data_IF_020378950395
#
_entry.id   IF_020378950395
#
_cell.length_a   1.000
_cell.length_b   1.000
_cell.length_c   1.000
_cell.angle_alpha   90.00
_cell.angle_beta   90.00
_cell.angle_gamma   90.00
#
_symmetry.space_group_name_H-M   'P 1'
#
loop_
_entity.id
_entity.type
_entity.pdbx_description
1 polymer ?
#
# COMPACT_ATOMS: atom_id res chain seq x y z
N UNK A 1 -8.36 10.49 4.33
CA UNK A 1 -8.54 8.97 4.89
C UNK A 1 -8.17 8.47 4.30
N UNK A 2 -7.19 6.95 5.05
CA UNK A 2 -6.72 5.67 4.63
C UNK A 2 -7.85 5.23 4.85
N UNK A 3 -8.63 4.24 3.59
CA UNK A 3 -9.09 2.97 3.39
C UNK A 3 -7.91 1.71 3.53
N UNK A 4 -7.55 1.57 4.17
CA UNK A 4 -6.97 0.24 4.40
C UNK A 4 -8.06 -0.50 3.67
N UNK A 5 -7.47 -1.40 1.94
CA UNK A 5 -8.69 -2.28 1.67
C UNK A 5 -8.32 -3.64 1.97
N UNK A 6 -9.54 -3.78 2.61
CA UNK A 6 -10.14 -5.60 3.05
C UNK A 6 -10.48 -6.07 2.14
N UNK A 7 -8.85 -6.39 1.36
CA UNK A 7 -8.97 -7.55 0.30
C UNK A 7 -9.92 -8.72 0.43
N UNK A 8 -9.95 -9.64 1.89
CA UNK A 8 -10.44 -10.64 2.17
C UNK A 8 -12.05 -10.99 1.90
N UNK A 9 -12.60 -9.68 2.34
CA UNK A 9 -13.85 -9.97 2.85
C UNK A 9 -14.51 -8.84 1.69
N UNK A 10 -14.90 -8.67 0.38
CA UNK A 10 -15.53 -7.74 -0.42
C UNK A 10 -16.83 -7.38 -0.08
N UNK A 11 -17.69 -8.09 0.91
CA UNK A 11 -18.69 -8.63 1.54
C UNK A 11 -18.91 -7.26 1.97
N UNK A 12 -18.22 -6.60 3.12
CA UNK A 12 -18.33 -5.39 3.79
C UNK A 12 -17.55 -4.11 3.24
N UNK A 13 -16.42 -4.06 2.80
CA UNK A 13 -15.92 -2.88 2.48
C UNK A 13 -15.68 -3.23 0.98
N UNK A 14 -16.84 -3.42 0.22
CA UNK A 14 -16.74 -3.62 -1.50
C UNK A 14 -16.38 -2.06 -2.45
N UNK A 15 -16.27 -2.10 -3.48
CA UNK A 15 -15.58 -1.06 -4.65
C UNK A 15 -16.36 -0.18 -4.12
N UNK A 16 -17.71 -0.26 -4.06
CA UNK A 16 -18.96 0.75 -3.35
C UNK A 16 -19.24 1.20 -2.95
N UNK A 17 -18.91 0.51 -1.66
CA UNK A 17 -18.33 1.54 -0.29
C UNK A 17 -17.71 2.65 -0.84
N UNK A 18 -16.35 2.23 -0.89
CA UNK A 18 -15.33 3.05 -1.31
C UNK A 18 -15.60 3.80 -1.79
N UNK A 19 -16.30 4.04 -3.11
CA UNK A 19 -17.10 5.21 -3.80
C UNK A 19 -18.13 5.86 -3.20
N UNK A 20 -19.03 5.24 -2.44
CA UNK A 20 -20.13 6.21 -2.13
C UNK A 20 -19.15 6.91 -0.67
N UNK A 21 -17.95 6.38 -0.18
CA UNK A 21 -16.77 7.27 0.93
C UNK A 21 -16.68 8.24 0.35
N UNK A 22 -15.93 7.85 -1.02
CA UNK A 22 -15.34 9.07 -2.16
C UNK A 22 -15.97 9.85 -2.51
N UNK A 23 -17.48 9.78 -2.78
CA UNK A 23 -18.72 10.95 -3.35
C UNK A 23 -18.86 11.88 -1.75
N UNK A 24 -18.74 11.18 -0.41
CA UNK A 24 -19.15 11.81 0.49
C UNK A 24 -18.00 12.80 1.39
N UNK A 25 -16.70 12.35 1.25
CA UNK A 25 -15.71 12.68 1.22
C UNK A 25 -15.37 14.42 0.03
N UNK A 26 -15.42 14.24 -0.47
CA UNK A 26 -15.71 15.10 -1.93
C UNK A 26 -16.92 16.37 -1.37
N UNK A 27 -17.89 16.09 -1.36
CA UNK A 27 -18.93 16.66 -1.00
C UNK A 27 -18.76 17.09 0.67
N UNK A 28 -17.78 17.27 1.06
CA UNK A 28 -17.49 17.64 2.88
C UNK A 28 -16.31 18.75 2.47
N UNK A 29 -15.76 18.90 1.26
CA UNK A 29 -14.95 19.76 0.55
C UNK A 29 -13.21 18.66 0.42
N UNK A 30 -13.21 17.44 0.48
CA UNK A 30 -12.03 16.86 0.40
C UNK A 30 -11.34 17.47 -1.20
N UNK A 31 -10.14 17.76 -1.51
CA UNK A 31 -9.60 19.01 -2.45
C UNK A 31 -9.04 17.06 -3.11
N UNK A 32 -8.57 16.04 -2.89
CA UNK A 32 -7.90 14.82 -3.58
C UNK A 32 -9.17 13.77 -2.67
N UNK A 33 -9.35 12.62 -3.08
CA UNK A 33 -8.98 11.46 -2.66
C UNK A 33 -7.77 10.18 -2.85
N UNK A 34 -7.63 9.77 -1.86
CA UNK A 34 -6.47 8.98 -1.63
C UNK A 34 -6.76 7.69 -0.87
N UNK A 35 -6.61 6.58 -1.43
CA UNK A 35 -6.32 5.36 -1.89
C UNK A 35 -5.30 4.70 -0.44
N UNK A 36 -5.22 4.55 0.67
CA UNK A 36 -4.08 4.32 1.52
C UNK A 36 -3.95 2.61 1.30
N UNK A 37 -3.10 2.26 1.20
CA UNK A 37 -2.67 0.93 1.22
C UNK A 37 -1.62 0.23 1.62
N UNK A 38 -1.92 -0.04 3.43
CA UNK A 38 -0.19 -0.07 4.19
C UNK A 38 0.09 -1.24 4.16
N UNK A 39 -0.45 -2.19 3.48
CA UNK A 39 -0.09 -3.59 3.36
C UNK A 39 0.04 -4.39 1.95
N UNK A 40 -0.09 -3.55 1.01
CA UNK A 40 0.24 -3.90 -0.67
C UNK A 40 -1.44 -5.09 -0.29
N UNK A 41 -1.95 -5.06 0.10
CA UNK A 41 -3.23 -5.88 -0.41
C UNK A 41 -4.03 -5.32 -1.46
N UNK A 42 -4.15 -4.17 -1.96
CA UNK A 42 -5.45 -3.95 -3.66
C UNK A 42 -4.61 -4.36 -4.52
N UNK A 43 -4.69 -6.01 -4.69
CA UNK A 43 -4.06 -6.01 -5.95
C UNK A 43 -4.35 -5.54 -7.11
N UNK A 44 -3.46 -5.82 -8.39
CA UNK A 44 -3.45 -5.17 -9.55
C UNK A 44 -4.91 -4.62 -10.33
N UNK A 45 -5.26 -6.17 -10.75
CA UNK A 45 -7.24 -5.67 -11.31
C UNK A 45 -7.85 -4.95 -9.93
N UNK A 46 -8.05 -5.24 -9.03
CA UNK A 46 -8.65 -4.35 -8.03
C UNK A 46 -8.08 -2.94 -7.68
N UNK A 47 -6.96 -2.25 -7.97
CA UNK A 47 -7.21 -1.17 -8.26
C UNK A 47 -7.45 -0.81 -9.65
N UNK A 48 -7.52 -1.38 -10.42
CA UNK A 48 -7.62 -1.06 -11.84
C UNK A 48 -8.91 -0.98 -11.69
N UNK A 49 -10.13 -1.62 -11.06
CA UNK A 49 -11.73 -1.87 -11.20
C UNK A 49 -11.79 -0.44 -10.06
N UNK A 50 -11.26 0.00 -9.32
CA UNK A 50 -11.77 0.32 -7.98
C UNK A 50 -11.52 2.31 -8.32
N UNK A 51 -10.19 2.18 -9.40
CA UNK A 51 -9.87 3.57 -9.71
C UNK A 51 -10.98 4.24 -11.27
N UNK A 52 -11.13 3.35 -11.73
CA UNK A 52 -11.82 3.55 -12.89
C UNK A 52 -13.16 4.07 -12.41
N UNK A 53 -13.87 2.92 -11.35
CA UNK A 53 -15.30 3.30 -10.72
C UNK A 53 -14.88 4.76 -9.75
N UNK A 54 -14.00 5.55 -8.79
CA UNK A 54 -13.84 6.48 -8.78
C UNK A 54 -13.57 7.43 -9.55
N UNK A 55 -12.75 7.80 -10.57
CA UNK A 55 -12.72 8.41 -11.51
C UNK A 55 -14.11 8.66 -12.53
N UNK A 56 -14.99 7.67 -12.28
CA UNK A 56 -16.60 7.84 -13.05
C UNK A 56 -17.65 8.91 -12.09
N UNK A 57 -17.03 8.67 -10.77
CA UNK A 57 -18.33 9.42 -9.65
C UNK A 57 -17.99 10.27 -8.92
N UNK A 58 -16.24 10.68 -8.66
CA UNK A 58 -15.56 11.95 -8.15
C UNK A 58 -14.67 12.74 -9.41
N UNK A 59 -15.11 14.39 -9.08
CA UNK A 59 -14.46 15.38 -9.86
C UNK A 59 -13.24 15.73 -9.21
N UNK A 60 -12.38 14.75 -8.02
CA UNK A 60 -11.27 15.53 -7.68
C UNK A 60 -10.60 14.46 -7.76
N UNK A 61 -8.92 14.89 -7.84
CA UNK A 61 -8.23 13.79 -8.42
C UNK A 61 -8.02 12.46 -7.36
N UNK A 62 -8.20 11.33 -7.87
CA UNK A 62 -7.65 10.33 -7.23
C UNK A 62 -5.82 10.12 -6.98
N UNK A 63 -5.34 9.78 -5.61
CA UNK A 63 -4.28 10.16 -5.63
C UNK A 63 -4.20 7.87 -4.76
N UNK A 64 -3.50 7.70 -5.11
CA UNK A 64 -2.76 5.77 -4.86
C UNK A 64 -1.76 6.01 -3.99
N UNK A 65 -1.30 5.62 -2.94
CA UNK A 65 -0.59 5.06 -1.60
C UNK A 65 -0.36 3.84 -1.63
N UNK A 66 0.06 3.10 -2.60
CA UNK A 66 0.38 1.62 -2.13
C UNK A 66 2.16 1.19 -1.64
N UNK A 67 2.03 0.27 -0.64
CA UNK A 67 3.65 -0.17 -0.15
C UNK A 67 4.21 -1.30 -1.42
N UNK A 68 4.71 -2.11 -1.22
CA UNK A 68 5.54 -3.06 -1.88
C UNK A 68 6.05 -4.50 -1.25
N UNK A 69 4.94 -4.75 -0.19
CA UNK A 69 5.13 -5.79 0.74
C UNK A 69 4.97 -6.80 0.52
N UNK A 70 3.98 -7.30 -0.33
CA UNK A 70 3.68 -8.39 -1.22
C UNK A 70 4.63 -8.99 -2.62
N UNK A 71 5.46 -7.32 -3.05
CA UNK A 71 5.52 -7.50 -4.26
C UNK A 71 4.72 -7.07 -5.64
N UNK A 72 3.41 -6.65 -4.99
CA UNK A 72 2.13 -6.37 -6.24
C UNK A 72 2.06 -5.35 -6.71
N UNK A 73 3.07 -4.15 -5.65
CA UNK A 73 2.93 -2.88 -5.69
C UNK A 73 3.40 -1.93 -6.99
N UNK A 74 4.09 -2.44 -7.50
CA UNK A 74 4.74 -2.07 -8.98
C UNK A 74 3.52 -2.43 -9.89
N UNK A 75 2.58 -3.74 -10.34
CA UNK A 75 1.82 -3.71 -10.67
C UNK A 75 0.49 -2.99 -10.62
N UNK A 76 0.41 -2.86 -9.29
CA UNK A 76 -0.84 -2.22 -8.74
C UNK A 76 -0.70 -0.65 -9.15
N UNK A 77 0.64 -0.40 -8.77
CA UNK A 77 0.67 0.99 -9.44
C UNK A 77 0.51 1.39 -11.09
N UNK A 78 0.85 0.73 -11.61
CA UNK A 78 0.64 0.36 -13.51
C UNK A 78 -0.44 0.63 -14.13
N UNK A 79 -1.58 -0.64 -13.15
CA UNK A 79 -2.69 -0.61 -13.06
C UNK A 79 -3.91 0.19 -13.00
N UNK A 80 -3.36 0.69 -12.17
CA UNK A 80 -3.51 2.18 -11.37
C UNK A 80 -3.70 3.45 -12.61
N UNK A 81 -2.26 3.58 -12.89
CA UNK A 81 -2.14 4.46 -14.43
C UNK A 81 -3.02 4.00 -15.56
N UNK A 82 -3.04 2.62 -15.88
CA UNK A 82 -4.47 2.63 -16.61
C UNK A 82 -5.54 2.87 -16.57
N UNK A 83 -6.20 2.64 -15.46
CA UNK A 83 -7.52 3.13 -14.81
C UNK A 83 -7.73 4.95 -14.67
N UNK A 84 -6.19 5.40 -15.01
CA UNK A 84 -6.78 7.00 -14.70
C UNK A 84 -6.12 7.46 -13.54
N UNK A 85 -5.47 7.25 -12.69
CA UNK A 85 -5.37 7.83 -11.56
C UNK A 85 -4.34 9.03 -11.70
N UNK A 86 -4.50 10.07 -10.77
CA UNK A 86 -3.68 11.06 -11.13
C UNK A 86 -2.29 11.48 -10.09
N UNK A 87 -2.37 10.90 -9.15
CA UNK A 87 -1.39 11.12 -8.53
C UNK A 87 -0.88 9.42 -8.06
N UNK A 88 0.33 8.87 -8.12
CA UNK A 88 0.99 7.74 -7.19
C UNK A 88 2.01 8.28 -6.27
N UNK A 89 2.18 7.62 -5.22
CA UNK A 89 3.31 7.75 -4.01
C UNK A 89 4.51 6.58 -4.67
N UNK A 90 5.74 6.72 -4.57
CA UNK A 90 6.69 6.34 -4.77
C UNK A 90 8.05 6.55 -4.02
N UNK A 91 8.90 5.60 -4.07
CA UNK A 91 10.20 6.06 -3.30
C UNK A 91 11.35 5.97 -4.29
N UNK A 92 12.65 6.41 -4.21
CA UNK A 92 13.89 6.31 -4.61
C UNK A 92 14.33 5.04 -4.62
N UNK A 93 14.53 4.92 -5.67
CA UNK A 93 15.10 2.94 -5.61
C UNK A 93 15.88 2.79 -4.13
N UNK A 94 17.07 3.40 -4.29
CA UNK A 94 17.84 2.68 -2.89
C UNK A 94 16.93 3.13 -1.23
N UNK A 95 15.89 3.18 -1.44
CA UNK A 95 15.13 3.37 -0.17
C UNK A 95 13.49 2.56 -0.76
N UNK A 96 13.62 2.36 -1.65
CA UNK A 96 11.92 1.47 -2.32
C UNK A 96 11.94 0.11 -1.73
N UNK A 97 10.47 -0.61 -2.06
CA UNK A 97 10.43 -1.79 -2.28
C UNK A 97 10.33 -2.48 -0.46
N UNK A 98 10.06 -3.44 -0.35
CA UNK A 98 9.22 -4.34 0.41
C UNK A 98 7.99 -3.45 1.12
N UNK A 99 8.58 -3.17 2.70
CA UNK A 99 7.75 -2.21 3.66
C UNK A 99 7.96 -0.54 3.00
N UNK A 100 8.22 -0.63 2.31
CA UNK A 100 8.30 1.11 1.55
C UNK A 100 7.69 0.78 0.16
N UNK A 101 7.34 2.03 -0.92
CA UNK A 101 6.46 2.10 -2.12
C UNK A 101 7.36 1.21 -3.31
N UNK A 102 6.98 1.10 -3.85
CA UNK A 102 7.57 0.91 -5.60
C UNK A 102 8.34 2.12 -5.86
N UNK A 103 9.38 1.27 -6.61
CA UNK A 103 10.26 2.41 -7.35
C UNK A 103 9.86 3.86 -8.03
N UNK A 104 10.02 5.20 -8.22
CA UNK A 104 10.18 5.70 -8.76
C UNK A 104 10.47 5.71 -10.09
N UNK A 105 11.71 5.37 -10.13
CA UNK A 105 12.41 4.99 -11.66
C UNK A 105 12.39 3.96 -12.56
N UNK A 106 11.64 2.99 -12.05
CA UNK A 106 10.63 2.05 -12.52
C UNK A 106 9.55 2.20 -13.27
N UNK A 107 8.77 2.61 -12.42
CA UNK A 107 7.32 3.39 -12.95
C UNK A 107 7.66 4.45 -13.80
N UNK A 108 8.43 5.33 -13.67
CA UNK A 108 8.90 6.77 -15.06
C UNK A 108 9.38 6.13 -16.19
N UNK A 109 9.99 5.07 -15.88
CA UNK A 109 10.47 4.20 -16.98
C UNK A 109 9.21 3.35 -17.94
N UNK A 110 8.30 2.30 -17.18
CA UNK A 110 7.53 1.46 -17.40
C UNK A 110 6.47 2.49 -18.33
N UNK A 111 6.42 4.01 -17.94
CA UNK A 111 5.26 4.73 -18.27
C UNK A 111 5.97 5.49 -19.63
N UNK A 112 7.08 5.56 -19.98
CA UNK A 112 7.79 6.60 -20.81
C UNK A 112 7.15 6.06 -22.60
N UNK A 113 7.06 7.34 -23.04
CA UNK A 113 6.40 7.25 -24.50
C UNK A 113 4.85 6.42 -24.23
N UNK A 114 4.10 6.38 -23.02
CA UNK A 114 2.85 6.26 -23.21
C UNK A 114 1.76 7.12 -22.80
N UNK A 115 0.62 7.46 -22.86
CA UNK A 115 -0.18 8.35 -22.61
C UNK A 115 -0.64 8.79 -21.04
N UNK A 116 0.18 8.20 -20.54
CA UNK A 116 0.81 8.38 -19.19
C UNK A 116 2.18 8.35 -18.30
N UNK A 117 3.05 9.11 -19.76
CA UNK A 117 4.29 9.45 -19.66
C UNK A 117 3.91 10.80 -18.14
N UNK A 118 5.02 10.27 -17.33
CA UNK A 118 5.68 11.72 -16.23
C UNK A 118 6.11 12.84 -16.93
N UNK A 119 6.85 12.78 -18.15
CA UNK A 119 7.77 13.70 -18.47
C UNK A 119 8.96 13.73 -17.44
N UNK A 120 8.79 12.77 -16.48
CA UNK A 120 10.31 13.31 -15.60
C UNK A 120 11.45 12.29 -16.35
N UNK A 121 12.21 12.98 -16.24
CA UNK A 121 14.25 12.59 -16.28
C UNK A 121 14.20 11.60 -15.88
N UNK A 122 14.82 10.41 -16.29
CA UNK A 122 15.22 9.56 -16.09
C UNK A 122 16.77 9.38 -15.47
N UNK A 123 17.07 10.17 -16.24
CA UNK A 123 18.97 10.48 -16.02
C UNK A 123 19.29 11.50 -13.94
N UNK A 124 18.22 12.40 -14.34
CA UNK A 124 18.29 13.07 -13.51
C UNK A 124 17.79 12.07 -12.09
N UNK A 125 16.36 11.60 -12.13
CA UNK A 125 16.18 10.40 -11.35
C UNK A 125 17.15 9.42 -10.58
N UNK A 126 17.82 9.20 -11.24
CA UNK A 126 19.14 8.25 -11.23
C UNK A 126 20.37 9.22 -10.43
N UNK A 127 20.65 10.28 -10.90
CA UNK A 127 21.90 10.95 -10.33
C UNK A 127 21.13 11.06 -8.51
N UNK A 128 19.75 11.79 -8.56
CA UNK A 128 19.38 11.52 -6.99
C UNK A 128 19.03 10.17 -6.31
N UNK A 129 18.76 9.37 -6.82
CA UNK A 129 18.65 8.18 -6.48
C UNK A 129 20.40 7.41 -6.06
N UNK A 130 21.68 8.14 -6.53
CA UNK A 130 22.99 7.98 -6.18
C UNK A 130 23.03 8.75 -5.29
N UNK A 131 22.83 9.28 -5.09
CA UNK A 131 23.22 10.66 -3.55
C UNK A 131 22.56 9.89 -2.56
N UNK A 132 21.59 8.93 -2.81
CA UNK A 132 20.31 8.85 -1.69
C UNK A 132 20.69 6.75 -1.41
N UNK A 133 21.61 6.63 -2.06
CA UNK A 133 22.14 5.40 -2.15
C UNK A 133 23.63 5.70 -0.63
N UNK A 134 24.25 6.38 -1.95
CA UNK A 134 25.14 7.06 -0.20
C UNK A 134 24.42 7.26 1.36
N UNK A 135 23.94 8.06 1.15
CA UNK A 135 22.70 8.19 2.54
C UNK A 135 21.93 7.06 3.40
N UNK A 136 21.70 5.58 2.41
CA UNK A 136 20.90 4.54 2.55
C UNK A 136 22.55 3.13 3.03
N UNK A 137 23.71 3.78 3.09
CA UNK A 137 24.77 2.86 3.31
C UNK A 137 25.05 3.67 4.55
N UNK A 138 24.61 4.64 5.13
CA UNK A 138 24.90 4.90 6.56
C UNK A 138 24.02 4.54 7.61
N UNK A 139 22.48 4.61 7.24
CA UNK A 139 21.42 3.89 7.81
C UNK A 139 21.88 2.53 7.63
N UNK A 140 21.08 2.07 9.61
CA UNK A 140 21.32 0.78 10.07
C UNK A 140 19.98 0.33 9.38
N UNK A 141 19.40 0.12 8.34
CA UNK A 141 18.62 -0.20 7.26
C UNK A 141 18.10 -1.95 7.79
N UNK A 142 17.63 -3.05 8.06
CA UNK A 142 17.39 -3.66 7.96
C UNK A 142 16.85 -4.66 7.08
N UNK A 143 18.05 -5.45 6.21
CA UNK A 143 17.68 -5.76 4.96
C UNK A 143 16.30 -6.80 4.31
N UNK A 144 15.97 -7.44 6.16
CA UNK A 144 14.09 -7.64 6.13
C UNK A 144 13.67 -6.94 5.52
N UNK A 145 13.44 -5.58 5.66
CA UNK A 145 12.26 -5.09 5.30
C UNK A 145 11.64 -4.53 3.80
N UNK A 146 12.86 -4.24 3.34
CA UNK A 146 13.41 -4.53 2.10
C UNK A 146 12.63 -6.00 0.87
N UNK A 147 12.58 -7.00 1.66
CA UNK A 147 12.32 -8.49 1.10
C UNK A 147 10.71 -8.09 0.65
N UNK A 148 10.17 -9.00 -0.41
CA UNK A 148 8.77 -9.35 -0.69
C UNK A 148 8.44 -10.29 0.38
N UNK A 149 6.99 -10.10 1.35
CA UNK A 149 6.63 -11.30 2.07
C UNK A 149 5.20 -11.68 1.77
N UNK A 150 5.27 -12.54 1.09
CA UNK A 150 3.91 -12.83 -0.03
C UNK A 150 2.58 -13.27 1.69
N UNK A 151 3.19 -14.09 2.88
CA UNK A 151 2.72 -13.77 3.83
C UNK A 151 1.37 -13.68 4.58
N UNK A 152 1.66 -11.67 4.03
CA UNK A 152 0.87 -10.66 4.24
C UNK A 152 -0.34 -10.76 3.54
N UNK A 153 -0.22 -11.53 2.18
CA UNK A 153 -1.51 -11.70 1.30
C UNK A 153 -2.00 -12.91 2.07
N UNK A 154 -1.92 -13.64 2.86
CA UNK A 154 -2.57 -14.97 3.52
C UNK A 154 -3.31 -14.30 4.79
N UNK A 155 -2.37 -13.68 6.10
CA UNK A 155 -2.82 -13.29 7.30
C UNK A 155 -3.48 -12.11 7.32
N UNK A 156 -3.07 -10.68 6.15
CA UNK A 156 -3.57 -9.41 5.61
C UNK A 156 -3.00 -8.82 6.66
N UNK A 157 -1.54 -9.01 7.43
CA UNK A 157 -1.04 -8.49 8.48
C UNK A 157 -0.15 -7.08 7.90
N UNK A 158 -0.13 -5.89 7.99
CA UNK A 158 1.15 -4.97 7.27
C UNK A 158 2.50 -5.73 8.06
N UNK A 159 3.21 -5.19 7.18
CA UNK A 159 4.69 -5.71 8.10
C UNK A 159 5.64 -5.15 9.09
N UNK A 160 4.99 -3.93 9.52
CA UNK A 160 4.89 -2.99 10.38
C UNK A 160 4.36 -3.68 11.70
N UNK A 161 3.36 -4.07 11.63
CA UNK A 161 2.21 -4.76 12.75
C UNK A 161 2.98 -6.38 13.15
N UNK A 162 3.47 -7.31 11.73
CA UNK A 162 4.30 -8.57 12.06
C UNK A 162 5.34 -7.99 12.76
N UNK A 163 6.04 -6.99 12.76
CA UNK A 163 7.32 -6.54 13.59
C UNK A 163 7.47 -6.31 14.90
N UNK A 164 5.45 -5.85 15.24
CA UNK A 164 5.77 -5.72 16.69
C UNK A 164 5.00 -6.84 17.24
N UNK A 165 4.18 -7.68 16.65
CA UNK A 165 3.41 -9.02 17.13
C UNK A 165 4.44 -9.64 17.44
N UNK A 166 5.71 -10.17 16.47
CA UNK A 166 6.87 -10.74 17.01
C UNK A 166 7.97 -9.78 18.41
N UNK A 167 7.97 -8.57 18.04
CA UNK A 167 8.49 -8.36 19.38
C UNK A 167 7.75 -8.66 20.62
N UNK A 168 6.13 -8.28 21.23
CA UNK A 168 5.37 -8.77 21.96
C UNK A 168 5.20 -10.27 22.30
N UNK A 169 5.56 -11.24 21.18
CA UNK A 169 5.54 -12.44 21.68
C UNK A 169 6.85 -12.69 22.10
N UNK A 170 8.06 -12.40 22.00
CA UNK A 170 9.27 -12.65 22.26
C UNK A 170 9.13 -12.08 24.05
N UNK A 171 8.65 -10.80 24.22
CA UNK A 171 8.77 -10.07 25.43
C UNK A 171 7.68 -10.76 26.40
N UNK A 172 6.71 -11.74 26.01
CA UNK A 172 5.66 -12.61 26.53
C UNK A 172 6.97 -14.16 26.06
N UNK A 173 7.28 -14.54 26.14
CA UNK A 173 8.08 -15.65 25.94
C UNK A 173 7.09 -16.86 25.00
N UNK A 174 6.68 -16.06 23.94
CA UNK A 174 5.49 -16.95 23.43
C UNK A 174 5.69 -17.22 21.67
N UNK A 175 6.89 -16.81 21.11
CA UNK A 175 7.34 -16.83 20.17
C UNK A 175 6.90 -18.05 19.67
N UNK A 176 6.97 -19.60 19.58
CA UNK A 176 5.96 -20.56 19.35
C UNK A 176 4.40 -20.37 18.84
N UNK A 177 4.08 -19.35 19.60
CA UNK A 177 2.72 -18.84 19.23
C UNK A 177 2.14 -17.95 17.75
N UNK A 178 3.46 -17.72 17.11
CA UNK A 178 3.28 -16.81 15.80
C UNK A 178 2.34 -17.06 15.02
N UNK A 179 2.16 -18.25 14.82
CA UNK A 179 0.89 -18.85 13.61
C UNK A 179 -0.46 -18.96 14.28
N UNK A 180 -0.59 -19.42 15.53
CA UNK A 180 -1.33 -19.02 16.45
C UNK A 180 -2.05 -17.94 16.18
N UNK A 181 -1.62 -17.26 16.90
CA UNK A 181 -1.77 -15.44 16.90
C UNK A 181 -2.50 -14.81 15.04
N UNK A 182 -1.71 -15.59 14.27
CA UNK A 182 -1.58 -14.81 12.68
C UNK A 182 -3.33 -15.64 12.62
N UNK A 183 -3.57 -17.05 12.58
CA UNK A 183 -4.98 -17.40 12.31
C UNK A 183 -6.06 -16.77 13.08
N UNK A 184 -5.38 -16.40 14.16
CA UNK A 184 -7.02 -15.88 14.88
C UNK A 184 -7.64 -14.17 14.29
N UNK A 185 -6.44 -14.00 13.60
CA UNK A 185 -6.44 -11.92 13.36
C UNK A 185 -7.70 -12.28 12.39
N UNK A 186 -8.43 -12.91 11.41
CA UNK A 186 -9.42 -13.08 10.69
C UNK A 186 -11.04 -12.91 11.93
N UNK A 187 -10.93 -13.90 12.58
CA UNK A 187 -11.82 -13.79 13.69
C UNK A 187 -12.20 -12.93 14.73
N UNK A 188 -10.82 -12.60 14.82
CA UNK A 188 -11.02 -11.09 16.31
C UNK A 188 -11.07 -10.10 15.30
N UNK A 189 -11.29 -9.47 13.82
CA UNK A 189 -11.62 -8.55 13.03
C UNK A 189 -12.82 -8.85 12.44
N UNK A 190 -13.80 -9.72 12.72
CA UNK A 190 -15.11 -10.02 12.23
C UNK A 190 -15.74 -9.62 13.40
N UNK A 191 -14.85 -9.96 15.08
CA UNK A 191 -15.73 -9.89 16.06
C UNK A 191 -15.88 -8.60 16.72
N UNK A 192 -15.07 -7.55 16.06
CA UNK A 192 -14.74 -6.13 16.13
C UNK A 192 -15.22 -5.64 14.51
N UNK A 193 -15.96 -6.26 13.86
CA UNK A 193 -16.96 -5.38 12.59
C UNK A 193 -15.81 -5.01 11.54
N UNK A 194 -14.73 -5.62 11.20
CA UNK A 194 -13.68 -5.36 10.50
C UNK A 194 -13.29 -3.84 10.69
N UNK A 195 -12.65 -3.45 11.53
CA UNK A 195 -11.68 -2.81 11.69
C UNK A 195 -10.73 -2.24 10.67
N UNK A 196 -10.33 -0.74 10.09
CA UNK A 196 -9.31 -0.91 9.36
C UNK A 196 -7.89 -1.62 10.35
N UNK A 197 -7.64 -2.00 9.68
CA UNK A 197 -5.47 -1.92 10.43
C UNK A 197 -4.64 -1.24 10.35
N UNK A 198 -5.38 -0.15 10.96
CA UNK A 198 -4.49 0.79 11.13
C UNK A 198 -3.94 1.41 12.42
N UNK A 199 -3.02 1.91 12.69
CA UNK A 199 -2.82 2.43 14.48
C UNK A 199 -3.72 3.59 14.86
N UNK A 200 -4.61 3.32 15.58
CA UNK A 200 -3.96 2.23 16.97
C UNK A 200 -4.70 1.22 16.59
N UNK A 201 -5.78 0.78 16.32
CA UNK A 201 -6.71 -0.21 15.93
C UNK A 201 -6.07 -1.84 15.61
N UNK A 202 -4.82 -1.36 14.97
CA UNK A 202 -3.84 -2.48 14.42
C UNK A 202 -3.44 -3.01 15.25
N UNK A 203 -2.97 -2.31 16.69
CA UNK A 203 -1.97 -2.88 18.26
C UNK A 203 -3.15 -2.97 19.30
N UNK A 204 -4.58 -3.59 18.92
CA UNK A 204 -5.33 -4.38 20.06
C UNK A 204 -5.36 -5.67 19.53
#
# INVERSE_FOLDING_TARGET
SSAASDVYKRQVHNEDYFVKLAMQLEKMGADTICIKDMANLLLPYDAYSLVKKLKANVGVPIHLHTHNTTGTGDMTNLMAAQAGVDIVDCALSPLANGTSQPATESLVATLKGTSRDTGMDLEKLSEIAAHFRKVADKLDINPKVLKVDTNTLLYQVPGGMLSNLISQLKQANAEDKYYDVLAEVPRVREDFGYPPLVTPTSQI
#
